data_IF_815730130545
#
_entry.id   IF_815730130545
#
_cell.length_a   1.000
_cell.length_b   1.000
_cell.length_c   1.000
_cell.angle_alpha   90.00
_cell.angle_beta   90.00
_cell.angle_gamma   90.00
#
_symmetry.space_group_name_H-M   'P 1'
#
loop_
_entity.id
_entity.type
_entity.pdbx_description
1 polymer ?
#
# COMPACT_ATOMS: atom_id res chain seq x y z
N UNK A 1 -14.40 -14.40 -17.05
CA UNK A 1 -13.12 -14.30 -18.00
C UNK A 1 -11.76 -14.45 -17.19
N UNK A 2 -11.29 -14.52 -15.99
CA UNK A 2 -10.43 -14.70 -15.38
C UNK A 2 -10.04 -16.03 -15.27
N UNK A 3 -11.07 -17.07 -15.50
CA UNK A 3 -11.15 -18.46 -15.46
C UNK A 3 -10.51 -19.24 -16.60
N UNK A 4 -10.99 -18.12 -17.59
CA UNK A 4 -10.48 -18.72 -19.39
C UNK A 4 -8.69 -17.93 -19.38
N UNK A 5 -8.55 -17.21 -18.85
CA UNK A 5 -7.12 -16.45 -18.71
C UNK A 5 -6.54 -17.56 -17.96
N UNK A 6 -6.56 -17.93 -17.34
CA UNK A 6 -6.13 -19.74 -16.04
C UNK A 6 -6.05 -20.63 -16.97
N UNK A 7 -7.26 -20.63 -18.06
CA UNK A 7 -6.91 -22.35 -18.81
C UNK A 7 -6.01 -22.19 -19.85
N UNK A 8 -6.25 -20.73 -20.61
CA UNK A 8 -5.00 -20.40 -21.59
C UNK A 8 -3.46 -21.01 -20.53
N UNK A 9 -3.38 -20.06 -19.89
CA UNK A 9 -2.19 -20.25 -18.65
C UNK A 9 -1.85 -21.84 -18.69
N UNK A 10 -2.60 -22.26 -18.11
CA UNK A 10 -2.64 -23.91 -17.64
C UNK A 10 -2.13 -24.95 -18.90
N UNK A 11 -2.51 -24.37 -20.15
CA UNK A 11 -2.45 -25.15 -21.37
C UNK A 11 -1.14 -24.70 -22.17
N UNK A 12 -0.54 -23.52 -21.50
CA UNK A 12 1.06 -23.35 -22.01
C UNK A 12 2.47 -24.61 -21.51
N UNK A 13 2.87 -24.89 -22.62
CA UNK A 13 4.16 -25.55 -22.12
C UNK A 13 4.90 -25.09 -21.79
N UNK A 14 5.73 -23.72 -21.27
CA UNK A 14 6.77 -23.27 -20.68
C UNK A 14 5.50 -22.16 -20.00
N UNK A 15 5.62 -22.14 -18.36
CA UNK A 15 4.97 -21.42 -17.48
C UNK A 15 6.09 -20.32 -17.23
N UNK A 16 6.55 -19.21 -17.97
CA UNK A 16 7.66 -18.28 -17.79
C UNK A 16 6.77 -17.18 -16.09
N UNK A 17 8.04 -16.40 -16.17
CA UNK A 17 7.54 -15.69 -14.98
C UNK A 17 6.45 -14.50 -14.83
N UNK A 18 6.35 -13.84 -16.45
CA UNK A 18 5.31 -13.01 -16.67
C UNK A 18 4.43 -14.00 -16.68
N UNK A 19 4.23 -15.04 -17.29
CA UNK A 19 2.63 -15.62 -17.18
C UNK A 19 1.96 -16.09 -16.05
N UNK A 20 3.14 -16.27 -15.12
CA UNK A 20 2.62 -16.82 -13.43
C UNK A 20 1.90 -14.98 -13.10
N UNK A 21 2.65 -14.10 -13.42
CA UNK A 21 2.44 -12.87 -12.97
C UNK A 21 1.19 -12.35 -13.30
N UNK A 22 0.92 -12.61 -14.45
CA UNK A 22 -0.25 -12.14 -15.09
C UNK A 22 -1.36 -12.78 -14.40
N UNK A 23 -1.64 -13.49 -14.43
CA UNK A 23 -2.65 -14.89 -13.87
C UNK A 23 -2.98 -14.18 -12.56
N UNK A 24 -1.66 -14.50 -11.49
CA UNK A 24 -1.65 -13.66 -10.22
C UNK A 24 -2.33 -12.22 -10.17
N UNK A 25 -1.65 -11.29 -10.54
CA UNK A 25 -2.50 -10.22 -10.69
C UNK A 25 -3.63 -9.88 -11.49
N UNK A 26 -4.64 -10.83 -12.01
CA UNK A 26 -5.63 -10.91 -12.37
C UNK A 26 -6.66 -11.69 -11.55
N UNK A 27 -6.02 -12.53 -10.59
CA UNK A 27 -6.72 -12.54 -9.57
C UNK A 27 -7.14 -12.08 -8.74
N UNK A 28 -5.74 -10.99 -7.94
CA UNK A 28 -5.89 -10.45 -7.12
C UNK A 28 -6.67 -8.40 -7.54
N UNK A 29 -6.43 -8.25 -8.81
CA UNK A 29 -7.88 -7.49 -9.06
C UNK A 29 -9.08 -7.43 -9.18
N UNK A 30 -9.30 -8.89 -9.05
CA UNK A 30 -10.86 -9.64 -8.99
C UNK A 30 -11.54 -9.93 -7.63
N UNK A 31 -10.49 -9.75 -6.66
CA UNK A 31 -10.66 -9.98 -5.42
C UNK A 31 -10.68 -11.63 -4.82
N UNK A 32 -9.65 -12.58 -6.14
CA UNK A 32 -9.64 -13.83 -5.87
C UNK A 32 -8.34 -14.08 -4.95
N UNK A 33 -8.09 -13.34 -3.78
CA UNK A 33 -7.11 -13.22 -3.05
C UNK A 33 -6.28 -14.78 -2.97
N UNK A 34 -7.05 -15.85 -2.65
CA UNK A 34 -6.80 -17.10 -1.96
C UNK A 34 -6.18 -17.77 -3.27
N UNK A 35 -7.25 -17.10 -4.21
CA UNK A 35 -6.41 -17.85 -5.66
C UNK A 35 -5.24 -17.46 -6.30
N UNK A 36 -4.51 -16.22 -5.91
CA UNK A 36 -3.67 -15.71 -6.10
C UNK A 36 -2.78 -16.21 -5.52
N UNK A 37 -2.88 -16.21 -4.13
CA UNK A 37 -2.33 -16.96 -3.19
C UNK A 37 -1.34 -18.62 -3.15
N UNK A 38 -2.51 -19.08 -4.09
CA UNK A 38 -2.40 -20.93 -3.80
C UNK A 38 -1.24 -20.48 -5.65
N UNK A 39 -1.33 -20.04 -6.34
CA UNK A 39 -0.46 -19.89 -7.77
C UNK A 39 0.99 -19.49 -7.53
N UNK A 40 0.65 -18.37 -6.46
CA UNK A 40 1.99 -17.82 -5.93
C UNK A 40 3.28 -19.07 -4.82
N UNK A 41 1.99 -19.75 -4.09
CA UNK A 41 2.60 -21.05 -3.64
C UNK A 41 3.33 -22.33 -4.93
N UNK A 42 2.46 -22.49 -5.77
CA UNK A 42 2.51 -23.11 -7.05
C UNK A 42 3.71 -22.91 -7.57
N UNK A 43 3.53 -21.49 -8.19
CA UNK A 43 4.86 -20.96 -8.78
C UNK A 43 6.38 -21.39 -8.16
N UNK A 44 6.31 -21.04 -6.78
CA UNK A 44 7.64 -21.23 -5.70
C UNK A 44 7.75 -22.95 -6.03
N UNK A 45 6.81 -24.15 -5.74
CA UNK A 45 6.97 -25.30 -6.07
C UNK A 45 7.69 -25.90 -7.20
N UNK A 46 7.54 -24.94 -8.17
CA UNK A 46 7.88 -25.17 -9.74
C UNK A 46 9.27 -24.40 -9.60
N UNK A 47 10.08 -23.94 -8.56
CA UNK A 47 11.19 -23.16 -8.54
C UNK A 47 11.20 -22.03 -9.62
N UNK A 48 9.94 -21.32 -9.84
CA UNK A 48 10.26 -20.04 -10.63
C UNK A 48 10.30 -18.85 -9.66
N UNK A 49 11.01 -18.44 -9.76
CA UNK A 49 11.75 -16.92 -8.33
C UNK A 49 10.97 -15.87 -9.08
N UNK A 50 9.90 -15.46 -8.21
CA UNK A 50 9.06 -14.17 -7.94
C UNK A 50 9.76 -12.97 -8.59
N UNK A 51 9.14 -11.58 -9.29
CA UNK A 51 9.90 -10.69 -9.38
C UNK A 51 9.34 -9.82 -8.58
N UNK A 52 9.45 -8.35 -8.54
CA UNK A 52 8.77 -7.37 -7.42
C UNK A 52 7.57 -7.26 -7.82
N UNK A 53 6.98 -7.35 -9.38
CA UNK A 53 5.63 -7.38 -9.54
C UNK A 53 4.44 -8.14 -9.02
N UNK A 54 4.95 -9.36 -9.02
CA UNK A 54 4.69 -10.61 -8.10
C UNK A 54 4.43 -10.37 -6.38
N UNK A 55 5.35 -10.21 -5.91
CA UNK A 55 5.58 -9.62 -4.87
C UNK A 55 5.03 -8.23 -4.36
N UNK A 56 4.09 -7.25 -4.91
CA UNK A 56 3.30 -6.53 -4.55
C UNK A 56 2.10 -7.28 -5.12
N UNK A 57 1.68 -7.76 -5.88
CA UNK A 57 0.31 -8.56 -6.13
C UNK A 57 0.17 -9.36 -4.89
N UNK A 58 1.18 -10.11 -4.71
CA UNK A 58 0.53 -10.79 -3.01
C UNK A 58 0.97 -10.41 -1.56
N UNK A 59 1.71 -9.62 -1.60
CA UNK A 59 1.11 -8.10 -0.41
C UNK A 59 -0.05 -7.39 -0.58
N UNK A 60 -0.70 -7.21 -1.30
CA UNK A 60 -1.70 -6.93 -1.48
C UNK A 60 -3.09 -8.09 -1.36
N UNK A 61 -2.70 -8.85 -1.78
CA UNK A 61 -3.54 -10.13 -1.63
C UNK A 61 -3.73 -10.33 0.12
N UNK A 62 -2.56 -10.37 0.97
CA UNK A 62 -2.39 -10.79 2.10
C UNK A 62 -2.94 -9.32 2.73
N UNK A 63 -2.78 -7.92 2.72
CA UNK A 63 -3.17 -7.34 3.34
C UNK A 63 -4.58 -6.92 3.42
N UNK A 64 -5.36 -7.45 1.88
CA UNK A 64 -6.83 -7.26 1.70
C UNK A 64 -7.95 -8.52 2.41
N UNK A 65 -6.74 -9.89 2.62
CA UNK A 65 -7.00 -11.02 4.16
C UNK A 65 -7.14 -10.51 5.42
N UNK A 66 -5.89 -9.36 5.54
CA UNK A 66 -5.45 -9.47 6.80
C UNK A 66 -4.65 -10.32 7.44
N UNK A 67 -3.82 -11.25 6.58
CA UNK A 67 -2.87 -12.20 6.57
C UNK A 67 -1.60 -11.32 7.23
N UNK A 68 -1.61 -10.95 8.41
CA UNK A 68 -0.24 -10.03 8.52
C UNK A 68 0.76 -10.81 8.61
N UNK A 69 0.50 -12.48 9.25
CA UNK A 69 1.81 -13.11 9.50
C UNK A 69 2.47 -13.44 7.68
N UNK A 70 1.99 -14.32 6.94
CA UNK A 70 2.33 -13.93 5.66
C UNK A 70 2.83 -12.86 5.00
N UNK A 71 2.09 -11.64 5.33
CA UNK A 71 2.79 -10.65 4.80
C UNK A 71 4.09 -10.68 5.17
N UNK A 72 4.56 -10.78 6.19
CA UNK A 72 5.82 -10.12 7.47
C UNK A 72 6.67 -11.29 6.67
N UNK A 73 6.50 -12.60 6.35
CA UNK A 73 7.23 -13.66 5.89
C UNK A 73 7.80 -13.51 4.10
N UNK A 74 6.76 -12.47 3.37
CA UNK A 74 7.08 -11.73 2.39
C UNK A 74 8.13 -10.82 2.05
N UNK A 75 7.60 -9.95 3.19
CA UNK A 75 8.27 -8.86 3.59
C UNK A 75 9.89 -9.04 3.30
N UNK A 76 9.89 -9.72 4.55
CA UNK A 76 11.31 -10.63 5.12
C UNK A 76 12.12 -11.42 3.75
N UNK A 77 11.67 -11.90 2.96
CA UNK A 77 11.93 -12.30 1.80
C UNK A 77 12.22 -11.21 0.69
N UNK A 78 11.74 -10.46 0.49
CA UNK A 78 11.96 -9.39 -0.40
C UNK A 78 13.24 -8.47 0.22
N UNK A 79 13.74 -8.95 1.39
CA UNK A 79 14.85 -7.91 1.80
C UNK A 79 16.03 -8.66 2.07
N UNK A 80 15.85 -10.04 1.84
CA UNK A 80 16.89 -11.56 1.99
C UNK A 80 17.42 -11.73 0.42
N UNK A 81 16.58 -10.98 -0.52
CA UNK A 81 16.86 -10.76 -1.72
C UNK A 81 17.94 -9.88 -2.13
N UNK A 82 18.32 -9.14 -1.26
CA UNK A 82 18.89 -8.01 -1.41
C UNK A 82 18.21 -6.53 -2.50
N UNK A 83 16.91 -6.91 -2.78
CA UNK A 83 16.23 -5.95 -3.41
C UNK A 83 16.01 -4.76 -3.05
N UNK A 84 16.69 -3.98 -3.19
CA UNK A 84 16.48 -2.34 -3.52
C UNK A 84 14.66 -1.68 -3.11
N UNK A 85 13.97 -1.55 -1.82
CA UNK A 85 12.85 -1.75 -2.19
C UNK A 85 12.78 -0.12 -2.98
N UNK A 86 11.55 -0.55 -3.93
CA UNK A 86 10.92 0.70 -5.02
C UNK A 86 10.15 1.17 -4.10
N UNK A 87 9.49 2.30 -4.82
CA UNK A 87 8.16 3.09 -4.23
C UNK A 87 7.49 2.12 -4.50
N UNK A 88 6.71 1.34 -4.98
CA UNK A 88 5.94 0.79 -5.71
C UNK A 88 5.84 -0.29 -4.80
N UNK A 89 6.69 -1.03 -4.45
CA UNK A 89 6.90 -2.42 -3.21
C UNK A 89 6.54 -1.75 -1.87
N UNK A 90 7.52 -0.56 -1.44
CA UNK A 90 7.48 -0.34 -0.37
C UNK A 90 5.98 0.68 0.26
N UNK A 91 5.14 1.16 -1.33
CA UNK A 91 3.73 1.31 -0.76
C UNK A 91 2.89 0.40 -0.96
N UNK A 92 3.20 -1.22 -1.35
CA UNK A 92 2.65 -2.24 -0.85
C UNK A 92 2.43 -2.49 0.12
N UNK A 93 3.86 -2.42 0.59
CA UNK A 93 4.47 -3.01 2.39
C UNK A 93 3.49 -2.39 3.36
N UNK A 94 3.64 -0.65 2.91
CA UNK A 94 2.78 -0.38 3.63
C UNK A 94 1.49 0.01 4.27
N UNK A 95 0.45 -0.49 2.66
CA UNK A 95 -0.78 -0.92 2.36
C UNK A 95 -0.93 -1.85 2.91
N UNK A 96 -0.45 -3.13 2.98
CA UNK A 96 -0.38 -4.27 3.83
C UNK A 96 -0.86 -4.43 5.09
N UNK A 97 0.51 -3.43 5.97
CA UNK A 97 0.63 -3.58 7.17
C UNK A 97 -1.00 -2.43 7.98
N UNK A 98 -1.18 -1.17 7.08
CA UNK A 98 -1.99 -1.10 7.55
C UNK A 98 -3.57 -1.81 7.42
N UNK A 99 -3.84 -2.36 6.40
CA UNK A 99 -4.94 -3.42 6.46
C UNK A 99 -4.94 -4.19 7.42
N UNK A 100 -3.76 -4.77 7.64
CA UNK A 100 -3.60 -5.79 8.90
C UNK A 100 -3.34 -5.46 9.99
N UNK A 101 -3.85 -4.14 10.21
CA UNK A 101 -4.12 -3.28 11.40
C UNK A 101 -2.15 -2.95 12.63
N UNK A 102 -1.37 -3.30 11.65
CA UNK A 102 0.06 -3.40 11.90
C UNK A 102 0.87 -1.85 11.51
N UNK A 103 0.01 -0.86 12.33
CA UNK A 103 0.14 0.36 11.95
C UNK A 103 1.67 1.24 12.10
N UNK A 104 2.06 0.75 13.59
CA UNK A 104 3.33 0.85 13.77
C UNK A 104 4.84 0.08 12.90
N UNK A 105 3.90 -0.72 12.78
CA UNK A 105 5.39 -1.34 11.00
C UNK A 105 5.01 -0.81 10.44
N UNK A 106 3.63 -0.18 9.31
CA UNK A 106 3.53 0.44 8.28
C UNK A 106 4.88 1.77 8.74
N UNK A 107 4.40 2.35 9.68
CA UNK A 107 5.11 3.42 10.12
C UNK A 107 6.98 3.56 10.58
N UNK A 108 7.41 2.68 10.99
CA UNK A 108 8.42 1.92 10.44
C UNK A 108 9.33 2.32 9.04
N UNK A 109 8.12 2.05 7.96
CA UNK A 109 8.90 2.11 6.38
C UNK A 109 9.33 3.13 5.94
N UNK A 110 8.21 4.72 6.68
CA UNK A 110 8.76 5.85 6.28
C UNK A 110 9.75 6.58 7.22
N UNK A 111 10.48 5.81 8.22
CA UNK A 111 11.87 6.25 8.17
C UNK A 111 13.14 6.33 7.37
N UNK A 112 12.73 5.16 6.57
CA UNK A 112 14.08 5.25 5.20
C UNK A 112 13.63 6.69 4.18
N UNK A 113 14.52 6.44 2.82
CA UNK A 113 14.20 7.34 2.24
C UNK A 113 13.35 7.40 1.29
N UNK A 114 12.05 7.00 1.81
CA UNK A 114 10.35 7.51 0.99
C UNK A 114 10.20 8.54 0.96
N UNK A 115 10.17 8.96 -0.92
CA UNK A 115 10.03 10.02 -1.45
C UNK A 115 8.25 9.80 -2.41
N UNK A 116 8.00 9.03 -2.13
CA UNK A 116 6.48 8.27 -2.64
C UNK A 116 5.66 9.38 -1.72
N UNK A 117 4.65 10.03 -2.13
CA UNK A 117 3.79 11.07 -1.70
C UNK A 117 2.64 9.64 -0.94
N UNK A 118 2.11 8.88 -2.40
CA UNK A 118 1.57 7.74 -2.27
C UNK A 118 1.49 6.73 -0.92
N UNK A 119 2.69 6.53 -0.99
CA UNK A 119 3.26 5.46 0.64
C UNK A 119 2.74 6.64 2.14
N UNK A 120 3.44 7.64 1.72
CA UNK A 120 2.83 9.12 2.88
C UNK A 120 0.79 8.76 3.16
N UNK A 121 0.56 9.11 2.03
CA UNK A 121 -0.60 9.17 2.00
C UNK A 121 -1.85 7.50 2.27
N UNK A 122 -1.23 6.59 1.95
CA UNK A 122 -2.03 5.07 2.08
C UNK A 122 -1.26 5.19 3.84
N UNK A 123 -0.25 5.81 4.79
CA UNK A 123 0.06 5.64 5.87
C UNK A 123 -1.23 6.48 6.48
N UNK A 124 -0.77 8.09 6.41
CA UNK A 124 -2.04 9.03 7.07
C UNK A 124 -3.50 8.67 7.29
N UNK A 125 -3.83 8.11 5.74
CA UNK A 125 -5.70 7.61 5.45
C UNK A 125 -5.41 6.12 6.63
N UNK A 126 -4.74 4.96 6.58
CA UNK A 126 -4.67 4.18 7.46
C UNK A 126 -4.59 4.94 9.15
N UNK A 127 -4.36 5.84 9.65
CA UNK A 127 -4.23 6.22 10.71
C UNK A 127 -5.44 6.73 10.99
N UNK A 128 -5.66 7.71 9.95
CA UNK A 128 -7.31 8.11 10.01
C UNK A 128 -8.37 6.78 10.15
N UNK A 129 -8.60 5.68 9.25
CA UNK A 129 -9.26 4.79 9.33
C UNK A 129 -9.72 4.22 10.53
N UNK A 130 -8.18 3.92 11.00
CA UNK A 130 -8.31 3.39 12.84
C UNK A 130 -9.04 4.74 13.72
N UNK A 131 -9.49 5.76 13.89
CA UNK A 131 -9.80 6.53 14.76
C UNK A 131 -8.68 7.25 15.15
N UNK A 132 -6.83 7.41 14.58
CA UNK A 132 -6.08 7.40 15.06
C UNK A 132 -5.31 8.71 14.43
N UNK A 133 -6.17 10.18 14.86
CA UNK A 133 -5.65 11.21 13.95
C UNK A 133 -4.20 11.93 14.78
N UNK A 134 -4.53 11.87 15.88
CA UNK A 134 -2.55 12.27 16.55
C UNK A 134 -1.62 11.61 15.87
N UNK A 135 -1.41 10.04 15.58
CA UNK A 135 -0.64 9.71 14.51
C UNK A 135 -0.41 10.52 12.67
N UNK A 136 -1.72 10.15 12.81
CA UNK A 136 -2.08 10.83 11.12
C UNK A 136 -1.13 12.19 11.25
N UNK A 137 -1.42 13.51 12.26
CA UNK A 137 -1.18 14.59 12.31
C UNK A 137 0.57 14.19 11.98
N UNK A 138 1.10 13.66 13.21
CA UNK A 138 2.34 13.24 13.25
C UNK A 138 3.09 12.87 12.09
N UNK A 139 2.88 11.77 11.00
CA UNK A 139 2.80 11.39 9.81
C UNK A 139 3.13 12.54 9.05
N UNK A 140 2.32 13.22 8.70
CA UNK A 140 1.91 14.36 8.13
C UNK A 140 2.73 15.32 8.26
N UNK A 141 3.25 15.79 9.72
CA UNK A 141 4.11 16.56 9.79
C UNK A 141 5.57 16.26 9.56
N UNK A 142 6.14 14.44 9.62
CA UNK A 142 6.90 14.48 9.32
C UNK A 142 7.03 14.52 7.54
N UNK A 143 5.83 14.40 6.79
CA UNK A 143 6.37 14.23 5.63
C UNK A 143 6.74 15.73 5.27
N UNK A 144 5.72 17.11 5.56
CA UNK A 144 5.92 18.11 5.06
C UNK A 144 7.48 18.65 5.77
N UNK A 145 7.79 17.89 6.89
CA UNK A 145 9.69 18.63 7.27
C UNK A 145 10.60 17.50 6.68
N UNK A 146 10.21 16.78 5.83
CA UNK A 146 11.17 16.41 4.48
C UNK A 146 10.76 16.38 3.07
N UNK A 147 10.22 17.98 3.30
CA UNK A 147 9.49 18.61 2.00
C UNK A 147 8.96 18.31 0.36
N UNK A 148 8.26 17.34 1.06
CA UNK A 148 7.41 16.48 0.65
C UNK A 148 6.28 17.27 0.44
N UNK A 149 5.39 17.48 -0.71
CA UNK A 149 4.36 18.55 -0.94
C UNK A 149 2.79 17.60 -0.64
N UNK A 150 2.23 17.50 0.01
CA UNK A 150 1.01 17.01 0.13
C UNK A 150 -0.03 17.20 -1.13
N UNK A 151 -0.62 15.76 -1.05
CA UNK A 151 -1.44 16.11 -2.32
C UNK A 151 -2.70 16.53 -1.98
N UNK A 152 -4.21 17.37 -2.57
CA UNK A 152 -4.85 17.68 -2.02
C UNK A 152 -5.85 16.14 -1.81
N UNK A 153 -5.54 15.47 -1.84
CA UNK A 153 -6.30 14.17 -1.21
C UNK A 153 -5.88 13.85 0.52
N UNK A 154 -4.91 14.28 0.64
CA UNK A 154 -3.98 14.18 2.04
C UNK A 154 -4.80 15.29 2.70
N UNK A 155 -4.89 16.37 2.15
CA UNK A 155 -5.24 17.61 2.90
C UNK A 155 -6.62 17.55 3.05
N UNK A 156 -7.95 16.57 1.81
CA UNK A 156 -9.26 16.48 2.58
C UNK A 156 -9.29 15.27 3.23
N UNK A 157 -8.53 14.33 3.23
CA UNK A 157 -8.53 13.21 4.51
C UNK A 157 -8.21 13.77 5.99
N UNK A 158 -7.30 14.21 6.18
CA UNK A 158 -7.04 14.66 7.50
C UNK A 158 -7.90 15.99 7.55
N UNK A 159 -8.65 16.61 7.09
CA UNK A 159 -9.91 17.87 7.33
C UNK A 159 -11.08 16.85 7.59
N UNK A 160 -11.30 16.28 7.16
CA UNK A 160 -12.89 15.00 7.30
C UNK A 160 -11.97 14.39 8.72
N UNK A 161 -11.03 13.89 8.60
CA UNK A 161 -10.77 13.87 10.25
C UNK A 161 -11.09 14.39 11.40
N UNK A 162 -10.10 15.36 11.21
CA UNK A 162 -10.36 16.96 12.14
C UNK A 162 -11.97 17.23 12.11
N UNK A 163 -12.94 17.04 11.73
CA UNK A 163 -14.07 17.34 11.40
C UNK A 163 -14.68 16.54 12.24
N UNK A 164 -14.59 14.93 12.48
CA UNK A 164 -15.12 14.42 12.76
C UNK A 164 -14.65 13.91 14.21
N UNK A 165 -13.76 14.45 14.65
CA UNK A 165 -12.94 14.56 15.98
C UNK A 165 -13.07 16.22 17.06
N UNK A 166 -14.01 16.99 15.88
CA UNK A 166 -14.50 18.11 16.87
C UNK A 166 -12.98 19.16 16.52
N UNK A 167 -11.41 18.26 16.37
CA UNK A 167 -10.72 19.18 16.48
C UNK A 167 -10.35 20.40 15.17
N UNK A 168 -11.19 21.45 15.77
CA UNK A 168 -10.78 22.51 15.12
C UNK A 168 -9.88 23.28 14.75
N UNK A 169 -9.01 23.37 15.96
CA UNK A 169 -7.86 24.65 15.70
C UNK A 169 -7.21 23.51 14.71
N UNK A 170 -6.76 22.01 14.70
CA UNK A 170 -5.47 21.64 13.34
C UNK A 170 -6.32 21.66 12.16
N UNK A 171 -7.85 21.28 11.80
CA UNK A 171 -8.54 21.53 10.71
C UNK A 171 -8.25 22.99 10.47
N UNK A 172 -8.07 24.25 10.94
CA UNK A 172 -8.00 25.44 10.56
C UNK A 172 -6.39 25.61 9.88
N UNK A 173 -5.18 24.99 10.61
CA UNK A 173 -3.89 25.18 10.12
C UNK A 173 -3.32 24.01 8.96
N UNK A 174 -4.45 23.14 8.86
CA UNK A 174 -4.28 22.07 7.71
C UNK A 174 -5.15 22.63 6.60
N UNK A 175 -6.08 23.90 6.77
CA UNK A 175 -7.08 24.27 5.96
C UNK A 175 -5.68 25.74 5.16
N UNK A 176 -5.23 26.13 5.98
CA UNK A 176 -4.53 27.27 5.83
C UNK A 176 -3.47 26.83 5.06
N UNK A 177 -2.73 25.56 5.41
CA UNK A 177 -1.55 25.20 4.78
C UNK A 177 -1.90 24.58 3.38
N UNK A 178 -3.09 23.90 2.93
CA UNK A 178 -3.88 23.97 1.86
C UNK A 178 -3.81 25.04 0.99
N UNK A 179 -4.56 26.13 1.06
CA UNK A 179 -4.57 27.30 0.58
C UNK A 179 -3.02 27.70 0.15
N UNK A 180 -2.13 27.62 1.20
CA UNK A 180 -0.97 28.58 0.82
C UNK A 180 0.02 27.29 -0.16
N UNK A 181 -0.34 25.77 -0.23
CA UNK A 181 0.31 25.23 -1.38
C UNK A 181 -0.67 24.88 -2.57
N UNK A 182 -1.51 26.17 -2.73
CA UNK A 182 -2.38 26.32 -3.97
C UNK A 182 -3.28 25.50 -4.37
N UNK A 183 -3.72 25.15 -3.60
CA UNK A 183 -5.04 24.15 -4.05
C UNK A 183 -6.29 25.10 -2.90
N UNK A 184 -6.54 25.84 -3.78
CA UNK A 184 -7.94 27.07 -3.69
C UNK A 184 -9.23 25.63 -3.75
N UNK A 185 -9.87 26.21 -2.47
CA UNK A 185 -11.08 25.80 -2.11
C UNK A 185 -12.24 26.08 -2.89
N UNK A 186 -12.15 25.61 -4.00
CA UNK A 186 -14.10 25.75 -4.50
C UNK A 186 -14.67 25.36 -3.37
N UNK A 187 -14.95 26.26 -2.58
CA UNK A 187 -16.44 26.86 -1.86
C UNK A 187 -17.60 27.09 -2.15
N UNK A 188 -18.39 26.00 -3.03
CA UNK A 188 -19.27 26.33 -3.38
C UNK A 188 -20.27 26.09 -2.37
#
# INVERSE_FOLDING_TARGET
KIDQAYEVFTSLPEKNVIGWGTVIAGYVDHGFNEKAINLFEEMQRKNVSPNMIIFSCILKAFGNLGSLMQGKLVHDRIIRHGNRLDDIVSCCLVDMYVKCGALKEGKKMLDGNITSIATWAVMISGYIEHGDLENALDVYQKLTQQGIKPSKVVFLCILKACSNDASLHQGILIHYHMVESGFETDVV
#
